data_IF_519438116972
#
_entry.id   IF_519438116972
#
_cell.length_a   1.000
_cell.length_b   1.000
_cell.length_c   1.000
_cell.angle_alpha   90.00
_cell.angle_beta   90.00
_cell.angle_gamma   90.00
#
_symmetry.space_group_name_H-M   'P 1'
#
loop_
_entity.id
_entity.type
_entity.pdbx_description
1 polymer ?
#
# COMPACT_ATOMS: atom_id res chain seq x y z
N UNK A 1 61.65 -9.43 -50.96
CA UNK A 1 62.58 -8.96 -50.89
C UNK A 1 62.47 -7.63 -51.07
N UNK A 2 62.07 -6.47 -50.08
CA UNK A 2 62.80 -5.14 -49.81
C UNK A 2 62.79 -4.07 -51.23
N UNK A 3 61.46 -3.27 -50.98
CA UNK A 3 61.66 -1.89 -51.76
C UNK A 3 60.68 -0.88 -50.41
N UNK A 4 60.55 0.51 -50.24
CA UNK A 4 61.47 1.16 -50.70
C UNK A 4 61.62 2.56 -49.53
N UNK A 5 62.67 3.01 -49.12
CA UNK A 5 62.31 4.35 -48.41
C UNK A 5 62.11 5.03 -49.80
N UNK A 6 61.54 6.21 -49.10
CA UNK A 6 61.25 7.70 -49.94
C UNK A 6 60.90 8.76 -48.67
N UNK A 7 61.93 9.73 -48.08
CA UNK A 7 61.31 11.07 -47.37
C UNK A 7 61.63 12.03 -48.75
N UNK A 8 60.91 13.20 -48.54
CA UNK A 8 60.96 14.68 -48.70
C UNK A 8 59.84 15.38 -48.18
N UNK A 9 60.30 15.99 -46.80
CA UNK A 9 60.72 16.93 -46.71
C UNK A 9 59.42 18.19 -47.85
N UNK A 10 58.35 18.97 -47.53
CA UNK A 10 58.36 20.38 -47.76
C UNK A 10 57.99 21.04 -46.56
N UNK A 11 58.64 22.34 -46.05
CA UNK A 11 58.89 22.75 -44.38
C UNK A 11 57.35 23.61 -44.61
N UNK A 12 57.17 24.48 -43.51
CA UNK A 12 56.70 25.51 -43.05
C UNK A 12 55.52 25.98 -43.91
N UNK A 13 54.48 25.64 -42.30
CA UNK A 13 54.20 27.30 -41.56
C UNK A 13 54.01 27.56 -40.69
N UNK A 14 54.12 28.19 -39.37
CA UNK A 14 53.52 28.47 -37.94
C UNK A 14 52.56 29.04 -37.93
N UNK A 15 52.04 28.47 -36.65
CA UNK A 15 51.76 29.35 -35.56
C UNK A 15 50.51 28.55 -34.64
N UNK A 16 50.78 27.97 -33.65
CA UNK A 16 49.83 27.91 -32.57
C UNK A 16 49.51 29.55 -32.21
N UNK A 17 48.32 29.52 -31.62
CA UNK A 17 48.11 30.00 -30.00
C UNK A 17 47.12 29.02 -29.92
N UNK A 18 47.03 28.97 -28.46
CA UNK A 18 46.12 28.55 -27.68
C UNK A 18 44.48 28.67 -28.31
N UNK A 19 44.16 27.44 -28.53
CA UNK A 19 42.42 27.30 -27.77
C UNK A 19 42.13 26.60 -27.22
N UNK A 20 41.66 27.10 -26.14
CA UNK A 20 41.26 26.65 -24.51
C UNK A 20 41.00 24.48 -25.23
N UNK A 21 41.19 23.93 -24.27
CA UNK A 21 41.04 22.24 -23.40
C UNK A 21 39.45 23.19 -23.27
N UNK A 22 37.78 22.50 -23.81
CA UNK A 22 36.49 22.18 -23.50
C UNK A 22 36.55 20.73 -24.19
N UNK A 23 37.06 19.74 -23.30
CA UNK A 23 36.25 18.47 -23.32
C UNK A 23 34.93 18.02 -23.44
N UNK A 24 34.11 18.04 -24.58
CA UNK A 24 32.66 17.64 -24.07
C UNK A 24 32.44 16.37 -23.95
N UNK A 25 32.96 16.03 -22.64
CA UNK A 25 32.18 14.45 -22.07
C UNK A 25 30.82 14.50 -22.17
N UNK A 26 30.20 14.25 -23.48
CA UNK A 26 28.86 14.04 -23.58
C UNK A 26 28.91 12.57 -23.17
N UNK A 27 28.41 12.64 -21.36
CA UNK A 27 28.07 11.99 -20.20
C UNK A 27 26.59 11.18 -20.51
N UNK A 28 26.49 10.43 -21.45
CA UNK A 28 24.90 10.01 -21.88
C UNK A 28 24.56 9.00 -20.18
N UNK A 29 24.44 9.71 -19.47
CA UNK A 29 23.25 9.50 -18.42
C UNK A 29 22.15 8.76 -18.94
N UNK A 30 22.15 7.03 -19.47
CA UNK A 30 21.17 6.42 -19.51
C UNK A 30 20.84 6.84 -18.33
N UNK A 31 18.98 7.09 -18.43
CA UNK A 31 17.46 7.40 -17.61
C UNK A 31 17.53 5.63 -17.31
N UNK A 32 18.34 4.67 -16.58
CA UNK A 32 18.23 3.53 -15.81
C UNK A 32 16.32 3.95 -15.82
N UNK A 33 15.61 3.24 -16.14
CA UNK A 33 14.41 3.12 -16.32
C UNK A 33 13.94 1.98 -15.28
N UNK A 34 14.74 1.91 -13.80
CA UNK A 34 14.04 0.68 -13.16
C UNK A 34 12.28 0.28 -12.73
N UNK A 35 12.05 -0.53 -14.03
CA UNK A 35 11.02 -0.98 -13.66
C UNK A 35 10.77 -1.93 -13.00
N UNK A 36 10.65 -1.14 -11.71
CA UNK A 36 9.72 -2.17 -10.67
C UNK A 36 8.93 -2.92 -11.18
N UNK A 37 9.45 -4.08 -10.74
CA UNK A 37 8.26 -5.10 -10.90
C UNK A 37 7.23 -4.87 -9.68
N UNK A 38 5.65 -4.73 -10.49
CA UNK A 38 4.85 -4.41 -9.98
C UNK A 38 4.22 -5.31 -9.74
N UNK A 39 3.10 -5.92 -8.75
CA UNK A 39 1.97 -6.83 -8.37
C UNK A 39 0.76 -5.86 -8.59
N UNK A 40 -0.02 -6.59 -9.57
CA UNK A 40 -1.28 -6.36 -9.69
C UNK A 40 -2.35 -6.83 -8.88
N UNK A 41 -3.10 -5.68 -8.41
CA UNK A 41 -4.45 -6.23 -7.40
C UNK A 41 -5.45 -5.25 -8.70
N UNK A 42 -6.41 -6.44 -8.64
CA UNK A 42 -7.91 -5.68 -9.55
C UNK A 42 -8.82 -6.06 -8.40
N UNK A 43 -9.78 -5.43 -8.91
CA UNK A 43 -11.06 -5.32 -7.92
C UNK A 43 -12.61 -5.07 -8.77
N UNK A 44 -13.60 -5.91 -8.19
CA UNK A 44 -15.13 -5.52 -8.99
C UNK A 44 -15.30 -4.06 -8.58
N UNK A 45 -16.22 -3.86 -9.60
CA UNK A 45 -16.99 -2.69 -9.11
C UNK A 45 -17.93 -2.53 -7.74
N UNK A 46 -18.54 -3.21 -7.05
CA UNK A 46 -18.70 -3.01 -6.01
C UNK A 46 -17.71 -2.61 -4.90
N UNK A 47 -16.59 -2.42 -5.23
CA UNK A 47 -14.98 -2.00 -4.52
C UNK A 47 -14.38 -1.08 -4.31
N UNK A 48 -14.80 0.11 -3.68
CA UNK A 48 -14.15 1.08 -3.84
C UNK A 48 -13.22 1.60 -3.23
N UNK A 49 -11.96 1.46 -3.74
CA UNK A 49 -10.80 1.60 -3.26
C UNK A 49 -10.53 3.14 -2.90
N UNK A 50 -10.70 3.53 -1.29
CA UNK A 50 -10.18 5.24 -0.92
C UNK A 50 -9.14 5.25 -0.61
N UNK A 51 -8.21 4.58 -0.33
CA UNK A 51 -6.53 4.91 -0.59
C UNK A 51 -5.58 3.34 -0.46
N UNK A 52 -4.37 3.77 -0.78
CA UNK A 52 -3.68 2.68 -0.71
C UNK A 52 -2.06 3.41 0.14
N UNK A 53 -1.70 2.93 1.06
CA UNK A 53 -0.98 3.50 1.85
C UNK A 53 -0.91 5.04 2.41
N UNK A 54 -2.28 4.98 2.95
CA UNK A 54 -2.52 6.56 3.64
C UNK A 54 -2.90 7.79 2.34
N UNK A 55 -2.26 7.02 1.31
CA UNK A 55 -2.67 7.80 -0.21
C UNK A 55 -4.22 7.70 -0.78
N UNK A 56 -4.93 8.89 -1.33
CA UNK A 56 -6.18 8.51 -1.80
C UNK A 56 -6.19 8.02 -3.51
N UNK A 57 -6.64 6.96 -3.72
CA UNK A 57 -6.32 6.24 -4.82
C UNK A 57 -7.17 7.71 -6.06
N UNK A 58 -8.11 8.70 -5.91
CA UNK A 58 -9.21 8.96 -6.60
C UNK A 58 -9.92 8.62 -7.16
N UNK A 59 -11.05 7.26 -6.72
CA UNK A 59 -11.70 6.82 -6.80
C UNK A 59 -13.07 7.05 -6.60
N UNK A 60 -12.79 8.49 -5.76
CA UNK A 60 -14.04 8.91 -4.82
C UNK A 60 -14.86 10.14 -5.55
N UNK A 61 -14.34 10.58 -5.96
CA UNK A 61 -14.52 12.13 -6.67
C UNK A 61 -15.60 12.04 -7.83
N UNK A 62 -16.51 13.29 -8.06
CA UNK A 62 -17.83 13.22 -8.59
C UNK A 62 -17.04 13.17 -10.38
N UNK A 63 -15.79 13.22 -10.42
CA UNK A 63 -15.26 13.00 -11.91
C UNK A 63 -14.43 11.83 -12.08
N UNK A 64 -14.10 11.10 -10.83
CA UNK A 64 -13.17 10.42 -10.83
C UNK A 64 -13.34 9.17 -11.71
N UNK A 65 -12.25 8.86 -12.75
CA UNK A 65 -12.39 7.66 -13.29
C UNK A 65 -12.37 6.40 -12.32
N UNK A 66 -13.41 5.84 -12.36
CA UNK A 66 -13.04 4.19 -11.41
C UNK A 66 -12.31 3.30 -12.57
N UNK A 67 -11.11 3.20 -11.16
CA UNK A 67 -10.05 2.23 -12.29
C UNK A 67 -10.67 1.12 -11.24
N UNK A 68 -10.16 -0.46 -12.18
CA UNK A 68 -10.55 -1.99 -11.57
C UNK A 68 -9.42 -2.53 -10.85
N UNK A 69 -8.29 -1.25 -11.29
CA UNK A 69 -6.70 -2.25 -10.68
C UNK A 69 -6.12 -1.13 -10.52
N UNK A 70 -4.69 -1.36 -9.42
CA UNK A 70 -3.54 -0.50 -9.30
C UNK A 70 -2.56 -1.68 -9.82
N UNK A 71 -1.21 -1.15 -9.92
CA UNK A 71 -0.40 -1.97 -9.90
C UNK A 71 0.81 -1.25 -8.75
N UNK A 72 1.43 -2.20 -7.73
CA UNK A 72 1.84 -1.92 -6.86
C UNK A 72 3.14 -2.30 -6.08
N UNK A 73 4.17 -1.90 -5.74
CA UNK A 73 5.35 -2.46 -5.89
C UNK A 73 5.23 -3.31 -5.08
N UNK A 74 6.55 -4.66 -4.77
CA UNK A 74 6.77 -5.92 -3.96
C UNK A 74 6.79 -4.78 -2.14
N UNK A 75 6.37 -5.61 -1.59
CA UNK A 75 6.38 -5.34 -0.21
C UNK A 75 5.24 -5.22 0.81
N UNK A 76 5.13 -4.80 1.81
CA UNK A 76 3.85 -4.35 2.66
C UNK A 76 3.22 -2.72 2.32
N UNK A 77 1.69 -3.66 2.31
CA UNK A 77 0.66 -2.31 1.53
C UNK A 77 -0.73 -2.30 2.69
N UNK A 78 -0.63 -0.63 2.90
CA UNK A 78 -1.98 -1.17 3.65
C UNK A 78 -3.29 -0.62 2.45
N UNK A 79 -4.71 -1.23 2.40
CA UNK A 79 -5.63 -0.42 1.31
C UNK A 79 -6.40 -0.58 2.24
N UNK A 80 -7.11 0.38 1.78
CA UNK A 80 -8.54 0.79 2.44
C UNK A 80 -9.35 1.22 1.02
N UNK A 81 -10.87 0.26 1.64
CA UNK A 81 -11.77 0.31 0.37
C UNK A 81 -13.07 0.10 1.47
N UNK A 82 -14.24 0.79 0.60
CA UNK A 82 -15.80 0.25 0.97
C UNK A 82 -16.31 -0.40 0.35
N UNK A 83 -17.35 -0.95 0.57
CA UNK A 83 -18.47 -1.65 -0.33
C UNK A 83 -19.50 -0.48 -0.92
N UNK A 84 -19.88 -0.50 -2.34
CA UNK A 84 -20.80 0.16 -2.67
C UNK A 84 -21.35 -0.35 -3.63
N UNK A 85 -22.96 -0.91 -3.48
CA UNK A 85 -23.51 -1.32 -4.63
C UNK A 85 -24.90 -0.49 -5.06
N UNK A 86 -25.12 -0.28 -6.41
CA UNK A 86 -26.38 -0.34 -6.48
C UNK A 86 -27.43 -1.10 -6.65
N UNK A 87 -28.85 -1.20 -6.03
CA UNK A 87 -29.65 -2.52 -6.46
C UNK A 87 -30.98 -1.79 -6.39
N UNK A 88 -31.81 -2.34 -7.66
CA UNK A 88 -32.40 -2.38 -8.14
C UNK A 88 -34.09 -2.92 -7.56
N UNK A 89 -34.82 -1.68 -7.15
CA UNK A 89 -35.97 -2.28 -6.25
C UNK A 89 -37.27 -2.58 -6.62
N UNK A 90 -37.42 -1.67 -7.74
CA UNK A 90 -38.63 -1.64 -8.62
C UNK A 90 -38.74 -1.14 -9.13
N UNK A 91 -39.03 -0.90 -11.35
CA UNK A 91 -38.88 -0.31 -12.00
C UNK A 91 -37.65 0.18 -12.44
N UNK A 92 -37.53 1.59 -11.92
CA UNK A 92 -37.22 2.87 -11.60
C UNK A 92 -36.13 3.03 -10.77
N UNK A 93 -36.47 2.70 -9.34
CA UNK A 93 -36.62 2.60 -8.22
C UNK A 93 -34.66 2.14 -8.06
N UNK A 94 -34.35 2.63 -7.97
CA UNK A 94 -32.77 2.58 -7.57
C UNK A 94 -32.09 2.65 -6.06
N UNK A 95 -31.64 1.49 -5.27
CA UNK A 95 -31.19 2.22 -3.71
C UNK A 95 -29.79 1.92 -3.76
N UNK A 96 -28.75 2.52 -2.95
CA UNK A 96 -27.34 2.71 -3.02
C UNK A 96 -27.15 1.84 -2.24
N UNK A 97 -26.77 0.78 -1.31
CA UNK A 97 -25.85 0.35 -0.39
C UNK A 97 -24.38 0.76 -0.13
N UNK A 98 -24.09 1.30 0.75
CA UNK A 98 -22.58 1.52 0.90
C UNK A 98 -21.97 0.97 2.56
N UNK A 99 -21.07 0.95 2.45
CA UNK A 99 -20.37 0.61 3.77
C UNK A 99 -19.27 1.79 4.46
N UNK A 100 -19.07 1.80 5.70
CA UNK A 100 -17.94 2.34 5.96
C UNK A 100 -16.57 1.76 5.56
N UNK A 101 -15.21 2.16 5.47
CA UNK A 101 -14.38 2.22 4.77
C UNK A 101 -13.49 0.71 5.75
N UNK A 102 -13.13 -0.10 5.41
CA UNK A 102 -12.32 -0.80 5.46
C UNK A 102 -10.73 -1.11 5.67
N UNK A 103 -9.64 -1.23 6.19
CA UNK A 103 -7.99 -1.11 5.90
C UNK A 103 -7.81 -2.40 6.10
N UNK A 104 -7.27 -2.93 4.99
CA UNK A 104 -6.76 -4.10 5.38
C UNK A 104 -4.83 -4.19 4.61
N UNK A 105 -4.09 -4.83 5.76
CA UNK A 105 -2.94 -5.24 5.48
C UNK A 105 -2.55 -5.98 4.66
N UNK A 106 -1.47 -6.22 3.98
CA UNK A 106 -1.17 -7.22 2.95
C UNK A 106 0.65 -7.31 2.53
N UNK A 107 1.01 -8.08 2.25
CA UNK A 107 2.82 -8.01 1.74
C UNK A 107 2.16 -9.12 0.60
N UNK A 108 2.34 -7.86 -0.83
CA UNK A 108 2.70 -8.39 -1.87
C UNK A 108 4.23 -8.80 -2.58
N UNK A 109 4.13 -10.00 -3.46
CA UNK A 109 5.17 -10.64 -3.89
C UNK A 109 5.23 -10.05 -4.85
N UNK A 110 6.74 -9.90 -6.09
CA UNK A 110 6.65 -9.33 -7.50
C UNK A 110 5.92 -9.98 -8.48
N UNK A 111 5.79 -9.58 -9.80
CA UNK A 111 5.04 -10.00 -10.68
C UNK A 111 3.57 -10.56 -10.18
N UNK A 112 3.03 -10.69 -9.53
CA UNK A 112 1.93 -11.30 -8.80
C UNK A 112 0.66 -10.46 -9.27
N UNK A 113 -0.41 -11.22 -9.49
CA UNK A 113 -1.60 -10.57 -9.43
C UNK A 113 -2.42 -11.02 -8.23
N UNK A 114 -3.27 -10.43 -7.77
CA UNK A 114 -3.84 -10.39 -6.61
C UNK A 114 -5.69 -9.79 -6.78
N UNK A 115 -6.52 -10.03 -6.52
CA UNK A 115 -8.21 -9.75 -6.14
C UNK A 115 -8.69 -9.27 -4.73
N UNK A 116 -9.34 -8.00 -4.67
CA UNK A 116 -9.80 -7.55 -3.57
C UNK A 116 -11.45 -7.81 -4.17
N UNK A 117 -11.62 -7.87 -2.87
CA UNK A 117 -13.32 -8.50 -2.98
C UNK A 117 -14.04 -8.47 -1.65
N UNK A 118 -14.90 -9.13 -1.18
CA UNK A 118 -15.60 -8.88 -0.04
C UNK A 118 -15.98 -10.56 -0.13
N UNK A 119 -16.22 -10.17 1.74
CA UNK A 119 -15.99 -12.07 2.08
C UNK A 119 -17.46 -12.23 3.22
N UNK A 120 -18.12 -12.57 2.94
CA UNK A 120 -18.97 -13.67 1.92
C UNK A 120 -19.54 -12.23 1.02
N UNK A 121 -19.24 -12.65 -0.27
CA UNK A 121 -20.01 -11.00 -1.20
C UNK A 121 -21.46 -11.08 -1.19
N UNK A 122 -22.29 -10.06 -0.89
CA UNK A 122 -23.78 -9.93 -0.77
C UNK A 122 -24.31 -9.85 -1.89
N UNK A 123 -24.89 -10.83 -1.99
CA UNK A 123 -25.81 -10.54 -3.74
C UNK A 123 -27.50 -10.37 -3.20
N UNK A 124 -27.90 -10.29 -2.61
CA UNK A 124 -29.18 -9.67 -2.39
C UNK A 124 -28.88 -8.26 -1.35
N UNK A 125 -30.01 -7.52 -1.88
CA UNK A 125 -30.46 -6.39 -0.74
C UNK A 125 -29.91 -6.39 0.88
N UNK A 126 -30.73 -7.47 0.84
CA UNK A 126 -31.27 -7.68 2.33
C UNK A 126 -29.56 -8.32 3.07
N UNK A 127 -29.07 -8.95 2.46
CA UNK A 127 -27.53 -9.42 2.56
C UNK A 127 -26.50 -8.09 2.78
N UNK A 128 -26.61 -7.55 2.15
CA UNK A 128 -25.85 -6.17 1.90
C UNK A 128 -26.64 -5.17 2.90
N UNK A 129 -27.31 -4.58 3.06
CA UNK A 129 -27.80 -4.47 4.44
C UNK A 129 -27.42 -4.45 5.57
N UNK A 130 -27.42 -6.36 5.61
CA UNK A 130 -26.95 -6.59 6.73
C UNK A 130 -24.97 -6.66 6.92
N UNK A 131 -24.38 -7.21 5.50
CA UNK A 131 -22.91 -6.96 5.19
C UNK A 131 -22.56 -5.46 5.66
N UNK A 132 -22.74 -4.25 5.06
CA UNK A 132 -21.99 -3.17 5.47
C UNK A 132 -22.25 -2.70 7.07
N UNK A 133 -22.74 -3.03 8.16
CA UNK A 133 -22.67 -3.01 9.57
C UNK A 133 -20.93 -3.79 9.57
N UNK A 134 -20.68 -4.83 8.94
CA UNK A 134 -19.23 -5.24 9.60
C UNK A 134 -18.95 -6.26 8.02
N UNK A 135 -18.50 -5.46 7.60
CA UNK A 135 -17.53 -5.58 6.19
C UNK A 135 -16.63 -6.66 6.25
N UNK A 136 -16.52 -7.78 5.36
CA UNK A 136 -15.36 -8.54 5.78
C UNK A 136 -14.22 -7.95 3.81
N UNK A 137 -13.54 -7.95 4.19
CA UNK A 137 -12.56 -7.33 2.69
C UNK A 137 -11.48 -8.46 2.97
N UNK A 138 -11.14 -8.93 1.97
CA UNK A 138 -10.32 -10.23 1.25
C UNK A 138 -9.29 -9.19 0.27
N UNK A 139 -8.29 -10.39 0.12
CA UNK A 139 -7.33 -10.27 -1.06
C UNK A 139 -7.03 -11.40 -0.86
N UNK A 140 -7.06 -12.26 -2.27
CA UNK A 140 -6.91 -13.30 -2.89
C UNK A 140 -5.88 -13.48 -3.88
N UNK A 141 -4.76 -14.37 -3.85
CA UNK A 141 -4.40 -14.75 -5.53
C UNK A 141 -5.09 -14.73 -6.57
N UNK A 142 -4.75 -14.99 -7.38
CA UNK A 142 -5.87 -15.55 -9.11
C UNK A 142 -6.24 -16.95 -9.10
N UNK A 143 -5.79 -17.69 -7.83
CA UNK A 143 -6.43 -19.34 -8.06
C UNK A 143 -6.80 -19.43 -6.80
N UNK A 144 -7.39 -18.03 -6.23
CA UNK A 144 -8.57 -18.31 -5.10
C UNK A 144 -7.70 -18.61 -3.76
N UNK A 145 -7.15 -18.47 -3.53
CA UNK A 145 -5.69 -18.41 -2.49
C UNK A 145 -5.79 -17.13 -1.84
N UNK A 146 -7.21 -17.28 -0.21
CA UNK A 146 -7.07 -15.86 0.39
C UNK A 146 -5.50 -15.85 1.18
N UNK A 147 -5.09 -14.73 0.99
CA UNK A 147 -3.39 -14.18 1.33
C UNK A 147 -3.78 -12.94 2.38
N UNK A 148 -4.85 -12.72 2.56
CA UNK A 148 -5.42 -11.35 3.64
C UNK A 148 -6.19 -11.47 3.65
N UNK A 149 -7.03 -11.28 4.76
CA UNK A 149 -8.47 -11.01 5.23
C UNK A 149 -8.92 -9.98 6.56
N UNK A 150 -9.60 -9.01 6.33
CA UNK A 150 -9.99 -8.47 8.00
C UNK A 150 -11.67 -7.95 7.29
N UNK A 151 -12.07 -8.04 9.00
CA UNK A 151 -13.26 -7.45 9.27
C UNK A 151 -13.39 -5.99 9.40
N UNK A 152 -14.36 -5.23 8.90
CA UNK A 152 -14.43 -3.81 9.48
C UNK A 152 -14.99 -3.56 10.74
N UNK A 153 -13.99 -3.55 11.47
CA UNK A 153 -14.21 -2.72 12.53
C UNK A 153 -14.52 -1.00 12.52
N UNK A 154 -15.82 -0.82 13.51
CA UNK A 154 -16.52 0.64 13.19
C UNK A 154 -15.11 1.45 13.44
N UNK A 155 -14.16 1.84 12.40
CA UNK A 155 -12.95 3.00 12.53
C UNK A 155 -13.58 3.90 12.74
N UNK A 156 -13.38 4.31 14.71
CA UNK A 156 -12.94 5.76 14.88
C UNK A 156 -11.76 5.49 14.36
N UNK A 157 -11.12 6.83 13.66
CA UNK A 157 -10.19 7.41 13.24
C UNK A 157 -9.50 7.15 14.67
N UNK A 158 -8.33 6.24 14.51
CA UNK A 158 -6.68 6.49 14.76
C UNK A 158 -6.30 5.12 15.61
N UNK A 159 -5.15 4.81 14.98
CA UNK A 159 -3.80 4.16 15.57
C UNK A 159 -3.72 3.13 15.94
N UNK A 160 -2.43 2.66 16.05
CA UNK A 160 -1.89 1.06 16.02
C UNK A 160 -2.30 0.57 17.08
N UNK A 161 -3.65 1.10 17.70
CA UNK A 161 -4.11 0.58 19.34
C UNK A 161 -5.44 -0.87 18.96
N UNK A 162 -5.78 -0.37 17.73
CA UNK A 162 -7.20 -1.66 17.29
C UNK A 162 -6.49 -3.10 17.21
N UNK A 163 -4.93 -3.02 17.08
CA UNK A 163 -4.55 -4.84 17.07
C UNK A 163 -4.54 -5.32 18.13
N UNK A 164 -4.66 -4.93 19.32
CA UNK A 164 -4.28 -4.66 20.45
C UNK A 164 -5.64 -5.26 21.34
N UNK A 165 -6.56 -4.64 20.70
CA UNK A 165 -8.43 -4.57 21.16
C UNK A 165 -8.65 -6.12 20.55
N UNK A 166 -8.77 -6.51 19.63
CA UNK A 166 -9.02 -8.19 19.07
C UNK A 166 -8.39 -8.86 19.47
N UNK A 167 -6.68 -9.08 20.00
CA UNK A 167 -6.37 -10.22 20.98
C UNK A 167 -7.03 -10.21 22.45
N UNK A 168 -7.93 -9.68 22.82
CA UNK A 168 -8.07 -9.34 24.58
C UNK A 168 -10.06 -9.64 24.12
N UNK A 169 -10.62 -9.42 23.37
CA UNK A 169 -12.38 -9.73 23.26
C UNK A 169 -12.29 -11.31 23.24
N UNK A 170 -11.38 -11.93 22.83
CA UNK A 170 -11.68 -13.48 23.47
C UNK A 170 -11.42 -14.08 24.72
N UNK A 171 -11.04 -13.20 25.57
CA UNK A 171 -10.53 -13.29 26.86
C UNK A 171 -11.86 -13.44 28.01
N UNK A 172 -12.95 -12.16 27.56
CA UNK A 172 -13.63 -11.99 28.66
C UNK A 172 -15.22 -11.42 27.76
N UNK A 173 -15.89 -13.27 27.51
CA UNK A 173 -16.99 -13.29 27.54
C UNK A 173 -18.02 -13.44 28.82
N UNK A 174 -17.63 -12.30 29.54
CA UNK A 174 -18.82 -11.77 30.66
C UNK A 174 -19.36 -10.36 30.35
N UNK A 175 -20.57 -9.99 29.91
CA UNK A 175 -20.54 -8.74 30.03
C UNK A 175 -20.69 -7.63 31.28
N UNK A 176 -19.41 -7.23 31.48
CA UNK A 176 -18.89 -5.87 31.98
C UNK A 176 -18.06 -5.12 31.20
N UNK A 177 -18.66 -3.65 31.01
CA UNK A 177 -18.09 -3.03 30.04
C UNK A 177 -17.30 -1.90 30.68
N UNK A 178 -15.74 -2.59 31.39
CA UNK A 178 -14.50 -2.31 31.96
C UNK A 178 -14.17 -1.30 31.15
N UNK A 179 -14.19 -0.15 31.11
CA UNK A 179 -12.65 1.22 30.52
C UNK A 179 -11.48 1.13 31.12
N UNK A 180 -10.85 -0.14 30.27
CA UNK A 180 -9.76 -0.44 30.63
C UNK A 180 -8.35 1.00 30.24
N UNK A 181 -7.89 1.62 30.96
CA UNK A 181 -7.43 2.89 31.05
C UNK A 181 -6.05 2.31 30.24
N UNK A 182 -5.87 3.24 29.14
CA UNK A 182 -4.59 3.16 28.23
C UNK A 182 -3.44 2.97 29.15
N UNK A 183 -3.37 3.40 29.86
CA UNK A 183 -2.02 2.92 30.95
C UNK A 183 -1.99 1.85 31.78
N UNK A 184 -2.99 0.85 31.73
CA UNK A 184 -3.10 -0.65 32.51
C UNK A 184 -2.62 -1.08 31.17
N UNK A 185 -3.53 -0.91 29.93
CA UNK A 185 -2.89 -2.08 28.49
C UNK A 185 -1.23 -1.69 28.25
N UNK A 186 -0.70 -0.80 28.64
CA UNK A 186 0.24 -0.32 28.36
C UNK A 186 1.62 -1.12 29.37
N UNK A 187 0.91 -0.93 30.48
CA UNK A 187 1.79 -1.68 31.88
C UNK A 187 1.69 -3.30 31.29
N UNK A 188 0.41 -3.83 31.22
CA UNK A 188 0.62 -5.26 30.75
C UNK A 188 1.21 -5.43 29.98
N UNK A 189 1.36 -5.11 28.60
CA UNK A 189 2.35 -5.14 27.48
C UNK A 189 3.80 -4.84 27.91
N UNK A 190 3.98 -4.14 28.96
CA UNK A 190 5.50 -4.15 29.22
C UNK A 190 5.76 -4.96 30.30
N UNK A 191 5.14 -5.48 31.42
CA UNK A 191 5.31 -6.44 31.59
C UNK A 191 5.52 -8.09 31.23
N UNK A 192 4.91 -8.14 30.32
CA UNK A 192 5.15 -9.54 29.43
C UNK A 192 6.52 -9.12 28.20
N UNK A 193 6.90 -8.02 27.58
CA UNK A 193 7.77 -8.22 27.33
C UNK A 193 9.39 -8.43 27.59
N UNK A 194 10.44 -8.87 26.62
CA UNK A 194 11.42 -9.77 26.47
C UNK A 194 12.34 -8.68 27.33
N UNK A 195 13.49 -8.70 27.82
CA UNK A 195 14.72 -7.44 28.35
C UNK A 195 15.12 -6.76 26.93
N UNK A 196 15.02 -7.36 25.85
CA UNK A 196 15.75 -7.03 24.50
C UNK A 196 14.68 -6.10 24.11
N UNK A 197 13.58 -5.89 24.09
CA UNK A 197 12.46 -5.41 23.54
C UNK A 197 12.02 -4.30 24.12
N UNK A 198 11.85 -4.15 25.92
CA UNK A 198 12.35 -3.09 26.95
C UNK A 198 13.44 -2.14 26.77
N UNK A 199 14.63 -3.19 26.53
CA UNK A 199 15.43 -2.07 26.16
C UNK A 199 15.35 -1.21 24.51
N UNK A 200 14.91 -1.72 23.13
CA UNK A 200 14.96 -1.04 22.43
C UNK A 200 13.76 0.21 22.52
N UNK A 201 13.23 -0.51 23.41
CA UNK A 201 11.40 0.68 23.59
C UNK A 201 12.51 1.63 24.49
N UNK A 202 13.22 1.73 25.29
CA UNK A 202 14.00 3.02 26.20
C UNK A 202 14.35 3.64 25.18
N UNK A 203 15.47 2.90 24.41
CA UNK A 203 16.46 3.79 23.56
C UNK A 203 15.26 4.70 22.29
N UNK A 204 13.73 4.17 22.08
CA UNK A 204 13.35 5.08 21.14
C UNK A 204 12.93 6.13 22.06
N UNK A 205 12.35 5.66 23.26
CA UNK A 205 11.85 6.97 24.63
C UNK A 205 12.92 8.32 23.74
N UNK A 206 13.97 7.63 24.46
CA UNK A 206 15.23 8.77 24.51
C UNK A 206 15.60 9.93 23.05
N UNK A 207 15.83 8.94 21.82
CA UNK A 207 14.82 9.90 20.69
C UNK A 207 14.30 10.95 20.65
N UNK A 208 12.84 10.38 21.38
CA UNK A 208 11.76 11.31 21.22
C UNK A 208 11.34 12.62 22.06
N UNK A 209 12.35 12.21 23.20
CA UNK A 209 12.49 13.44 24.52
C UNK A 209 13.66 14.62 23.90
N UNK A 210 14.83 13.89 23.05
CA UNK A 210 15.62 15.02 22.91
C UNK A 210 15.31 15.84 21.37
N UNK A 211 14.31 16.23 21.43
CA UNK A 211 13.59 17.35 20.36
C UNK A 211 12.77 18.27 21.35
#
# INVERSE_FOLDING_TARGET
MLFSNQRLRLCLFQARPLFFAFGVVASCTAAMNTSWAAAEISFPENVIVLGVDGQETGNTGLFARKKSSFQLPAGEHTIMARYDRLFQINGDDFDVVRSKGVTIKVVLADQQSYVLGWLPEPTSREEALAFVKQPTLKISKKNGQVVASQQGAVLVNTSLLGGVMQGINHLTSSGVETQIQPLDALKTQWSKASAEDKQQFLRWIQQQTAK
#
